data_IF_885501975423
#
_entry.id   IF_885501975423
#
_cell.length_a   1.000
_cell.length_b   1.000
_cell.length_c   1.000
_cell.angle_alpha   90.00
_cell.angle_beta   90.00
_cell.angle_gamma   90.00
#
_symmetry.space_group_name_H-M   'P 1'
#
loop_
_entity.id
_entity.type
_entity.pdbx_description
1 polymer ?
#
# COMPACT_ATOMS: atom_id res chain seq x y z
N UNK A 1 0.18 29.21 24.59
CA UNK A 1 0.03 28.13 22.79
C UNK A 1 -1.56 27.99 23.10
N UNK A 2 -2.24 28.40 22.00
CA UNK A 2 -3.50 27.69 22.19
C UNK A 2 -3.56 26.50 21.61
N UNK A 3 -4.15 25.49 22.45
CA UNK A 3 -4.71 24.43 22.82
C UNK A 3 -5.17 24.38 21.18
N UNK A 4 -5.59 22.96 20.28
CA UNK A 4 -6.11 23.11 19.57
C UNK A 4 -7.29 22.76 19.73
N UNK A 5 -8.59 23.46 19.29
CA UNK A 5 -10.07 23.25 19.94
C UNK A 5 -11.01 22.09 18.66
N UNK A 6 -10.16 21.59 18.06
CA UNK A 6 -10.62 20.88 17.06
C UNK A 6 -9.68 20.11 16.13
N UNK A 7 -10.26 18.93 15.82
CA UNK A 7 -9.64 17.67 15.25
C UNK A 7 -8.40 17.42 14.17
N UNK A 8 -7.36 17.47 14.13
CA UNK A 8 -6.82 17.50 13.13
C UNK A 8 -7.19 17.35 11.37
N UNK A 9 -7.60 15.81 11.98
CA UNK A 9 -8.39 14.93 10.36
C UNK A 9 -9.34 15.06 10.52
N UNK A 10 -10.55 15.35 11.21
CA UNK A 10 -11.78 15.20 10.65
C UNK A 10 -12.51 16.88 11.20
N UNK A 11 -11.39 17.82 11.66
CA UNK A 11 -11.93 19.20 12.21
C UNK A 11 -13.25 19.28 13.09
N UNK A 12 -13.42 18.22 13.35
CA UNK A 12 -14.64 18.27 14.75
C UNK A 12 -14.20 18.63 16.05
N UNK A 13 -15.19 19.60 16.98
CA UNK A 13 -14.32 20.12 18.28
C UNK A 13 -13.79 18.70 18.74
N UNK A 14 -12.70 19.66 19.51
CA UNK A 14 -12.48 18.42 20.92
C UNK A 14 -12.58 19.15 22.08
N UNK A 15 -12.94 18.46 22.73
CA UNK A 15 -13.93 18.55 24.13
C UNK A 15 -13.06 17.68 25.55
N UNK A 16 -12.77 16.83 24.88
CA UNK A 16 -12.02 16.28 26.28
C UNK A 16 -10.51 16.50 26.48
N UNK A 17 -10.27 16.77 27.21
CA UNK A 17 -8.38 17.42 27.50
C UNK A 17 -7.42 16.57 27.24
N UNK A 18 -7.38 15.33 26.97
CA UNK A 18 -6.45 14.32 26.25
C UNK A 18 -6.62 14.53 24.79
N UNK A 19 -7.58 14.78 24.44
CA UNK A 19 -7.65 15.31 22.91
C UNK A 19 -7.14 16.29 22.34
N UNK A 20 -7.32 17.52 23.22
CA UNK A 20 -7.07 18.88 22.61
C UNK A 20 -5.49 18.71 23.05
N UNK A 21 -5.19 18.17 24.41
CA UNK A 21 -3.29 17.95 23.99
C UNK A 21 -2.61 16.99 22.81
N UNK A 22 -3.80 15.99 22.37
CA UNK A 22 -3.26 15.70 21.51
C UNK A 22 -3.29 15.91 20.02
N UNK A 23 -4.42 17.10 19.58
CA UNK A 23 -4.37 17.73 18.47
C UNK A 23 -5.91 16.70 17.86
N UNK A 24 -6.22 15.64 18.58
CA UNK A 24 -7.20 14.76 17.73
C UNK A 24 -7.99 13.88 18.34
N UNK A 25 -9.34 13.70 18.05
CA UNK A 25 -10.65 12.82 19.07
C UNK A 25 -9.92 11.83 18.74
N UNK A 26 -10.88 11.12 19.72
CA UNK A 26 -10.50 9.79 20.29
C UNK A 26 -10.54 8.57 18.95
N UNK A 27 -11.67 8.59 18.27
CA UNK A 27 -11.86 8.21 16.86
C UNK A 27 -10.53 8.07 15.87
N UNK A 28 -10.14 9.59 15.21
CA UNK A 28 -9.43 9.79 14.87
C UNK A 28 -7.80 9.43 15.07
N UNK A 29 -7.86 9.31 16.81
CA UNK A 29 -6.44 8.87 17.48
C UNK A 29 -6.11 7.63 17.22
N UNK A 30 -7.59 6.87 17.33
CA UNK A 30 -7.48 5.31 17.32
C UNK A 30 -7.01 4.62 15.77
N UNK A 31 -7.55 5.49 15.05
CA UNK A 31 -7.23 5.48 13.71
C UNK A 31 -5.82 5.23 13.34
N UNK A 32 -5.23 6.54 13.60
CA UNK A 32 -3.85 7.05 13.25
C UNK A 32 -3.01 6.03 14.28
N UNK A 33 -3.10 5.58 15.31
CA UNK A 33 -2.43 4.82 16.25
C UNK A 33 -2.52 3.08 15.52
N UNK A 34 -4.06 2.72 15.12
CA UNK A 34 -4.05 1.64 14.21
C UNK A 34 -2.97 1.61 13.14
N UNK A 35 -3.07 2.50 12.59
CA UNK A 35 -2.35 2.72 11.15
C UNK A 35 -0.68 2.82 11.35
N UNK A 36 -0.10 3.53 12.56
CA UNK A 36 1.21 3.24 13.05
C UNK A 36 1.27 2.02 13.58
N UNK A 37 0.44 1.20 13.98
CA UNK A 37 1.10 -0.22 14.71
C UNK A 37 1.08 -1.56 13.78
N UNK A 38 0.19 -1.40 12.68
CA UNK A 38 0.75 -2.23 11.07
C UNK A 38 2.44 -1.66 10.80
N UNK A 39 2.61 -0.90 11.07
CA UNK A 39 4.29 -0.83 10.77
C UNK A 39 5.00 -1.42 11.55
N UNK A 40 4.63 -0.92 12.94
CA UNK A 40 5.84 -1.87 13.88
C UNK A 40 5.54 -3.55 14.40
N UNK A 41 4.61 -3.88 13.26
CA UNK A 41 4.14 -5.06 13.54
C UNK A 41 5.22 -6.36 12.32
N UNK A 42 5.74 -5.42 11.43
CA UNK A 42 6.39 -6.03 10.31
C UNK A 42 7.67 -6.46 10.76
N UNK A 43 8.22 -8.07 11.23
CA UNK A 43 9.57 -8.08 11.38
C UNK A 43 10.13 -7.04 10.13
N UNK A 44 11.61 -6.94 11.41
CA UNK A 44 12.86 -5.98 10.22
C UNK A 44 13.05 -6.72 8.90
N UNK A 45 12.99 -7.37 7.99
CA UNK A 45 12.85 -7.30 6.60
C UNK A 45 13.50 -6.74 5.61
N UNK A 46 14.13 -7.31 4.33
CA UNK A 46 14.46 -7.21 3.21
C UNK A 46 13.57 -5.55 3.11
N UNK A 47 12.04 -6.28 3.57
CA UNK A 47 10.88 -5.30 2.44
C UNK A 47 10.61 -3.93 3.76
N UNK A 48 11.40 -4.18 5.35
CA UNK A 48 11.08 -2.68 5.89
C UNK A 48 12.29 -2.01 5.41
N UNK A 49 13.11 -1.74 4.56
CA UNK A 49 13.84 -0.83 4.13
C UNK A 49 12.87 0.15 3.14
N UNK A 50 11.60 -0.14 2.70
CA UNK A 50 11.08 -0.11 1.81
C UNK A 50 9.51 0.49 2.95
N UNK A 51 9.59 2.50 2.76
CA UNK A 51 8.31 3.03 3.30
C UNK A 51 7.25 2.71 2.41
N UNK A 52 6.02 1.73 2.62
CA UNK A 52 4.65 1.01 1.95
C UNK A 52 3.70 0.53 2.77
N UNK A 53 2.46 1.00 2.18
CA UNK A 53 1.43 0.24 2.29
C UNK A 53 0.87 -0.41 1.37
N UNK A 54 -0.28 -1.41 1.90
CA UNK A 54 -0.91 -2.42 0.82
C UNK A 54 -2.27 -2.60 1.17
N UNK A 55 -2.94 -3.24 0.48
CA UNK A 55 -4.10 -3.73 0.90
C UNK A 55 -5.18 -5.03 -0.18
N UNK A 56 -5.91 -5.03 0.43
CA UNK A 56 -6.45 -6.47 -1.02
C UNK A 56 -7.85 -5.28 -1.62
N UNK A 57 -7.89 -5.28 -3.25
CA UNK A 57 -8.89 -4.76 -3.65
C UNK A 57 -9.88 -6.32 -4.31
N UNK A 58 -11.01 -6.23 -4.82
CA UNK A 58 -12.07 -7.05 -5.36
C UNK A 58 -11.33 -7.20 -7.00
N UNK A 59 -10.88 -7.90 -7.44
CA UNK A 59 -10.44 -8.23 -8.98
C UNK A 59 -11.12 -8.79 -9.88
N UNK A 60 -11.03 -8.91 -11.22
CA UNK A 60 -11.87 -9.49 -11.91
C UNK A 60 -12.06 -11.47 -11.50
N UNK A 61 -11.09 -11.53 -11.61
CA UNK A 61 -10.66 -13.03 -11.63
C UNK A 61 -10.48 -13.29 -10.34
N UNK A 62 -9.43 -12.92 -9.66
CA UNK A 62 -8.67 -13.28 -8.35
C UNK A 62 -8.53 -11.72 -7.62
N UNK A 63 -8.55 -11.56 -6.05
CA UNK A 63 -8.07 -10.42 -5.48
C UNK A 63 -7.33 -9.95 -5.96
N UNK A 64 -6.81 -8.55 -5.82
CA UNK A 64 -5.70 -7.95 -6.68
C UNK A 64 -5.31 -7.54 -5.15
N UNK A 65 -3.88 -7.97 -4.80
CA UNK A 65 -3.05 -6.69 -3.87
C UNK A 65 -2.56 -5.46 -4.54
N UNK A 66 -2.88 -4.28 -3.94
CA UNK A 66 -2.53 -3.45 -4.11
C UNK A 66 -1.93 -2.57 -3.54
N UNK A 67 -0.18 -2.62 -3.84
CA UNK A 67 1.02 -2.00 -3.07
C UNK A 67 1.24 -0.36 -3.48
N UNK A 68 1.36 0.54 -2.54
CA UNK A 68 1.49 2.16 -2.67
C UNK A 68 3.09 2.37 -1.87
N UNK A 69 3.69 2.53 -2.86
CA UNK A 69 4.96 3.53 -2.24
C UNK A 69 4.25 4.66 -1.28
N UNK A 70 4.94 5.12 -0.27
CA UNK A 70 4.77 6.35 0.48
C UNK A 70 5.89 6.70 0.34
N UNK A 71 7.29 7.02 -0.37
CA UNK A 71 8.00 7.58 -0.55
C UNK A 71 8.51 8.74 0.62
N UNK A 72 8.36 7.73 1.97
CA UNK A 72 9.05 8.40 2.79
C UNK A 72 10.58 8.94 3.42
N UNK A 73 11.49 8.81 2.32
CA UNK A 73 12.83 8.62 2.22
C UNK A 73 13.44 7.01 2.39
N UNK A 74 12.94 6.02 2.42
CA UNK A 74 13.57 4.87 2.15
C UNK A 74 13.32 4.42 0.80
N UNK A 75 13.67 3.28 0.77
CA UNK A 75 14.01 2.52 -0.72
C UNK A 75 12.88 2.40 -0.95
N UNK A 76 12.54 2.62 -2.66
CA UNK A 76 11.67 2.60 -3.54
C UNK A 76 11.26 1.21 -3.70
N UNK A 77 9.56 1.19 -3.37
CA UNK A 77 9.48 -0.44 -3.85
C UNK A 77 9.77 -0.70 -4.89
N UNK A 78 9.94 -0.26 -6.19
CA UNK A 78 10.53 -0.39 -7.38
C UNK A 78 11.95 -1.41 -7.10
N UNK A 79 12.89 -0.41 -6.48
CA UNK A 79 14.04 -1.08 -6.64
C UNK A 79 14.37 -2.45 -4.86
N UNK A 80 13.00 -2.67 -4.61
CA UNK A 80 13.27 -3.71 -3.78
C UNK A 80 11.76 -4.90 -3.68
N UNK A 81 11.58 -4.58 -4.72
CA UNK A 81 10.35 -5.53 -5.38
C UNK A 81 9.88 -7.11 -4.88
N UNK A 82 11.28 -7.40 -5.08
CA UNK A 82 11.18 -9.16 -4.55
C UNK A 82 10.17 -9.23 -3.11
N UNK A 83 11.41 -8.18 -2.37
CA UNK A 83 11.83 -8.34 -0.45
C UNK A 83 9.86 -8.03 -0.24
N UNK A 84 9.21 -6.63 -0.89
CA UNK A 84 7.98 -5.85 -0.70
C UNK A 84 7.22 -7.23 -1.19
N UNK A 85 7.12 -8.10 -2.31
CA UNK A 85 6.15 -8.71 -2.57
C UNK A 85 5.93 -10.13 -2.13
N UNK A 86 7.04 -10.64 -1.70
CA UNK A 86 7.71 -11.63 -0.34
C UNK A 86 6.34 -11.49 0.26
N UNK A 87 6.89 -9.78 1.51
CA UNK A 87 6.50 -10.01 2.68
C UNK A 87 4.96 -9.43 2.54
N UNK A 88 4.32 -9.00 1.54
CA UNK A 88 2.92 -8.39 1.33
C UNK A 88 2.41 -9.77 1.50
N UNK A 89 2.75 -11.50 0.25
CA UNK A 89 1.98 -12.28 0.38
C UNK A 89 2.13 -13.23 1.76
N UNK A 90 2.99 -13.28 2.37
CA UNK A 90 3.07 -13.74 3.46
C UNK A 90 2.06 -13.08 4.52
N UNK A 91 2.36 -11.81 5.07
CA UNK A 91 1.29 -10.76 5.65
C UNK A 91 -0.58 -11.08 5.14
N UNK A 92 -0.49 -11.43 4.04
CA UNK A 92 -1.83 -11.63 3.04
C UNK A 92 -2.04 -12.83 3.37
N UNK A 93 -1.34 -14.27 4.04
CA UNK A 93 -1.82 -14.98 4.08
C UNK A 93 -1.95 -16.07 2.49
N UNK A 94 -1.52 -15.40 1.48
CA UNK A 94 -1.90 -16.04 0.42
C UNK A 94 -0.98 -16.46 -0.41
N UNK A 95 -0.53 -17.52 -1.47
CA UNK A 95 0.08 -17.63 -2.38
C UNK A 95 0.35 -16.72 -3.65
N UNK A 96 1.39 -16.83 -4.69
CA UNK A 96 1.37 -15.99 -5.90
C UNK A 96 -0.04 -16.47 -6.68
N UNK A 97 0.05 -17.18 -6.66
CA UNK A 97 -1.06 -18.21 -7.87
C UNK A 97 -2.47 -17.62 -7.67
N UNK A 98 -2.90 -16.95 -6.12
CA UNK A 98 -3.71 -17.10 -5.49
C UNK A 98 -3.98 -15.54 -5.79
N UNK A 99 -3.76 -14.60 -6.20
CA UNK A 99 -3.78 -13.43 -6.64
C UNK A 99 -3.06 -12.62 -7.47
N UNK A 100 -3.62 -11.77 -7.86
CA UNK A 100 -2.96 -10.94 -8.90
C UNK A 100 -2.15 -9.39 -7.85
N UNK A 101 -1.42 -8.76 -7.99
CA UNK A 101 -0.10 -8.01 -7.79
C UNK A 101 -0.07 -6.91 -8.50
N UNK A 102 -0.35 -5.61 -7.72
CA UNK A 102 -0.27 -4.30 -8.56
C UNK A 102 0.91 -3.40 -7.79
N UNK A 103 1.29 -2.32 -7.93
CA UNK A 103 2.12 -1.48 -7.45
C UNK A 103 1.82 -0.12 -7.76
N UNK A 104 1.40 1.07 -7.10
CA UNK A 104 2.15 2.37 -7.27
C UNK A 104 3.36 3.02 -6.73
N UNK A 105 3.78 3.45 -7.99
CA UNK A 105 5.02 4.32 -7.75
C UNK A 105 4.98 5.47 -7.07
N UNK A 106 5.89 6.35 -6.57
CA UNK A 106 6.12 7.33 -5.80
C UNK A 106 5.38 8.65 -7.05
N UNK A 107 5.63 8.33 -8.62
CA UNK A 107 5.14 9.18 -9.52
C UNK A 107 3.34 9.03 -9.72
N UNK A 108 2.71 7.95 -8.77
CA UNK A 108 1.41 7.87 -9.03
C UNK A 108 0.85 6.92 -9.98
N UNK A 109 1.88 6.35 -10.62
CA UNK A 109 1.66 5.19 -11.87
C UNK A 109 1.42 4.05 -11.18
N UNK A 110 0.25 3.20 -11.57
CA UNK A 110 0.42 1.96 -11.51
C UNK A 110 0.91 0.98 -12.75
N UNK A 111 1.50 -0.57 -12.10
CA UNK A 111 2.09 -1.40 -12.83
C UNK A 111 1.96 -2.53 -11.89
N UNK A 112 1.51 -3.49 -12.93
CA UNK A 112 1.78 -5.01 -12.10
C UNK A 112 3.13 -5.88 -12.13
N UNK A 113 2.35 -6.47 -11.44
CA UNK A 113 3.65 -7.37 -10.61
C UNK A 113 3.43 -8.56 -10.71
N UNK A 114 4.49 -9.46 -10.99
CA UNK A 114 4.76 -11.30 -11.18
C UNK A 114 6.20 -11.93 -10.95
N UNK A 115 5.24 -13.21 -10.24
CA UNK A 115 6.77 -13.81 -10.16
C UNK A 115 7.14 -14.83 -11.70
N UNK A 116 8.29 -14.20 -11.73
CA UNK A 116 8.22 -15.56 -12.89
C UNK A 116 10.11 -16.13 -12.54
N UNK A 117 10.17 -17.21 -13.07
CA UNK A 117 11.44 -18.13 -12.42
C UNK A 117 12.39 -17.78 -11.42
N UNK A 118 11.13 -17.65 -10.35
CA UNK A 118 11.29 -17.15 -8.44
C UNK A 118 11.89 -15.69 -8.48
N UNK A 119 11.84 -14.88 -9.72
CA UNK A 119 11.91 -13.71 -9.55
C UNK A 119 10.87 -12.37 -9.38
N UNK A 120 10.60 -11.49 -8.84
CA UNK A 120 9.65 -10.31 -9.14
C UNK A 120 10.15 -9.46 -10.54
N UNK A 121 8.59 -9.54 -11.26
CA UNK A 121 9.07 -8.88 -12.55
C UNK A 121 7.89 -8.01 -12.70
N UNK A 122 8.23 -6.80 -12.87
CA UNK A 122 7.64 -5.64 -13.23
C UNK A 122 6.95 -5.38 -14.52
N UNK A 123 5.51 -5.26 -15.10
CA UNK A 123 5.51 -5.15 -16.39
C UNK A 123 3.89 -3.80 -16.41
N UNK A 124 3.83 -3.18 -17.49
CA UNK A 124 3.19 -2.32 -17.85
C UNK A 124 1.78 -2.90 -18.03
N UNK A 125 0.52 -1.99 -17.12
CA UNK A 125 -0.59 -2.52 -17.23
C UNK A 125 -1.50 -2.30 -18.33
N UNK A 126 -0.82 -0.81 -19.21
CA UNK A 126 -1.06 -0.33 -20.65
C UNK A 126 -0.22 -0.32 -21.60
N UNK A 127 -0.31 -0.46 -22.78
CA UNK A 127 0.55 -0.12 -23.76
C UNK A 127 1.35 1.62 -23.85
N UNK A 128 0.49 2.43 -23.39
CA UNK A 128 0.65 3.49 -23.98
C UNK A 128 0.01 4.55 -23.00
N UNK A 129 0.68 5.58 -21.93
CA UNK A 129 -0.09 6.41 -21.21
C UNK A 129 0.27 5.80 -19.47
N UNK A 130 0.29 6.75 -18.52
CA UNK A 130 0.39 6.50 -16.98
C UNK A 130 -1.06 5.78 -16.99
N UNK A 131 -1.05 4.65 -15.27
CA UNK A 131 -2.48 4.83 -15.10
C UNK A 131 -1.93 5.12 -13.68
N UNK A 132 -3.46 6.03 -13.28
CA UNK A 132 -3.16 6.41 -11.99
C UNK A 132 -4.08 6.37 -11.40
N UNK A 133 -4.98 5.63 -11.23
CA UNK A 133 -6.19 5.19 -10.84
C UNK A 133 -6.59 3.94 -10.73
N UNK A 134 -6.48 3.41 -9.53
CA UNK A 134 -6.81 1.82 -8.92
C UNK A 134 -7.86 0.92 -9.45
N UNK A 135 -8.90 2.13 -10.25
CA UNK A 135 -9.85 0.70 -10.49
C UNK A 135 -9.53 0.94 -11.85
N UNK A 136 -9.01 1.39 -12.79
CA UNK A 136 -8.18 1.41 -14.36
C UNK A 136 -7.21 0.46 -13.93
N UNK A 137 -6.23 0.45 -13.05
CA UNK A 137 -5.43 -0.79 -12.95
C UNK A 137 -5.53 -2.14 -13.16
N UNK A 138 -6.56 -2.40 -11.97
CA UNK A 138 -7.67 -3.60 -11.85
C UNK A 138 -7.82 -4.03 -13.39
N UNK A 139 -8.65 -3.14 -13.71
CA UNK A 139 -8.93 -3.56 -15.14
C UNK A 139 -7.99 -3.82 -16.13
N UNK A 140 -6.62 -3.24 -15.64
CA UNK A 140 -5.60 -3.18 -17.35
C UNK A 140 -4.75 -4.22 -16.62
N UNK A 141 -4.99 -5.55 -15.66
CA UNK A 141 -4.20 -6.33 -15.63
C UNK A 141 -4.50 -7.97 -16.93
N UNK A 142 -3.84 -7.66 -17.60
CA UNK A 142 -3.46 -8.94 -18.67
C UNK A 142 -2.94 -9.66 -18.63
N UNK A 143 -3.46 -10.78 -17.52
CA UNK A 143 -2.93 -12.18 -17.29
C UNK A 143 -2.32 -13.06 -18.29
N UNK A 144 -3.10 -13.12 -19.47
CA UNK A 144 -2.80 -13.89 -20.43
C UNK A 144 -1.82 -13.80 -21.61
N UNK A 145 -1.16 -12.73 -21.33
CA UNK A 145 0.23 -12.54 -22.29
C UNK A 145 1.93 -12.52 -21.26
N UNK A 146 1.95 -12.25 -20.02
CA UNK A 146 2.99 -12.29 -19.31
C UNK A 146 3.64 -13.59 -19.17
N UNK A 147 3.03 -14.70 -19.21
CA UNK A 147 3.44 -16.02 -18.74
C UNK A 147 3.82 -17.13 -19.97
N UNK A 148 3.84 -16.44 -21.54
CA UNK A 148 3.80 -16.95 -22.93
C UNK A 148 5.51 -16.66 -23.28
#
# INVERSE_FOLDING_TARGET
>A
MNAPTTCGKCHRPLSDPKSIERGYGPDCWASIQGESRKDASRPATEAAKSDYDWHIAPGGRLPVIVIEDLDRGGMSVTNNADAVFAAVLEDAGVKPEDVEVIYRDSEGNYDGLFLLDGKVKIYALQRFGRITDEAEAIKGIKWADAKA
#
